data_IF_747211676708
#
_entry.id   IF_747211676708
#
_cell.length_a   1.000
_cell.length_b   1.000
_cell.length_c   1.000
_cell.angle_alpha   90.00
_cell.angle_beta   90.00
_cell.angle_gamma   90.00
#
_symmetry.space_group_name_H-M   'P 1'
#
loop_
_entity.id
_entity.type
_entity.pdbx_description
1 polymer ?
#
# COMPACT_ATOMS: atom_id res chain seq x y z
N UNK A 1 23.15 -24.22 -8.71
CA UNK A 1 23.36 -23.40 -9.95
C UNK A 1 21.97 -23.48 -10.54
N UNK A 2 21.46 -24.59 -11.25
CA UNK A 2 20.02 -25.20 -12.04
C UNK A 2 19.33 -25.41 -10.91
N UNK A 3 19.26 -26.07 -10.08
CA UNK A 3 18.46 -26.44 -8.94
C UNK A 3 18.31 -24.97 -8.22
N UNK A 4 19.07 -24.80 -8.00
CA UNK A 4 18.37 -23.32 -7.05
C UNK A 4 17.51 -22.08 -7.70
N UNK A 5 18.06 -21.82 -9.19
CA UNK A 5 17.03 -21.42 -10.02
C UNK A 5 15.89 -21.94 -10.29
N UNK A 6 15.67 -22.80 -10.26
CA UNK A 6 14.36 -23.73 -10.34
C UNK A 6 13.44 -23.57 -8.70
N UNK A 7 14.37 -23.80 -7.73
CA UNK A 7 13.25 -23.83 -6.69
C UNK A 7 13.05 -21.87 -6.30
N UNK A 8 13.92 -21.12 -6.61
CA UNK A 8 14.06 -19.51 -6.56
C UNK A 8 13.14 -19.79 -7.48
N UNK A 9 12.18 -20.25 -8.96
CA UNK A 9 11.39 -19.76 -9.98
C UNK A 9 10.16 -20.20 -8.99
N UNK A 10 10.03 -21.28 -8.65
CA UNK A 10 8.96 -21.82 -7.64
C UNK A 10 8.43 -20.84 -6.41
N UNK A 11 9.51 -20.48 -5.82
CA UNK A 11 9.05 -19.80 -4.47
C UNK A 11 7.85 -18.47 -5.19
N UNK A 12 8.52 -17.47 -6.25
CA UNK A 12 8.10 -16.52 -7.03
C UNK A 12 6.94 -16.71 -7.74
N UNK A 13 6.23 -17.81 -8.11
CA UNK A 13 5.11 -18.03 -8.79
C UNK A 13 4.29 -18.55 -7.22
N UNK A 14 4.47 -18.65 -6.32
CA UNK A 14 4.05 -19.54 -5.28
C UNK A 14 3.51 -17.59 -4.50
N UNK A 15 4.74 -17.44 -4.48
CA UNK A 15 4.69 -15.67 -3.85
C UNK A 15 3.43 -14.70 -4.76
N UNK A 16 3.38 -14.98 -5.98
CA UNK A 16 2.21 -14.29 -7.18
C UNK A 16 1.26 -14.73 -7.01
N UNK A 17 0.64 -16.23 -6.98
CA UNK A 17 -0.47 -16.85 -6.93
C UNK A 17 -0.99 -16.29 -5.12
N UNK A 18 -0.26 -16.05 -4.39
CA UNK A 18 -0.72 -15.92 -2.74
C UNK A 18 -0.81 -14.20 -3.23
N UNK A 19 -0.09 -13.21 -3.59
CA UNK A 19 -0.92 -12.22 -4.03
C UNK A 19 -2.55 -11.56 -5.12
N UNK A 20 -2.19 -12.80 -5.92
CA UNK A 20 -3.20 -12.49 -6.30
C UNK A 20 -4.83 -13.40 -5.63
N UNK A 21 -4.90 -14.08 -5.04
CA UNK A 21 -5.42 -14.87 -4.33
C UNK A 21 -5.60 -14.07 -3.25
N UNK A 22 -4.81 -13.13 -2.43
CA UNK A 22 -5.55 -12.44 -1.53
C UNK A 22 -6.05 -10.95 -2.10
N UNK A 23 -5.46 -10.20 -3.36
CA UNK A 23 -6.52 -9.64 -3.90
C UNK A 23 -7.65 -9.63 -4.05
N UNK A 24 -7.87 -10.71 -4.49
CA UNK A 24 -9.66 -11.85 -5.06
C UNK A 24 -10.16 -12.05 -4.06
N UNK A 25 -10.00 -12.41 -2.72
CA UNK A 25 -10.64 -12.22 -1.85
C UNK A 25 -10.94 -11.04 -1.44
N UNK A 26 -10.16 -10.01 -1.06
CA UNK A 26 -10.47 -8.24 -0.84
C UNK A 26 -11.71 -7.80 -2.06
N UNK A 27 -11.59 -7.79 -3.28
CA UNK A 27 -12.32 -7.44 -4.32
C UNK A 27 -13.47 -8.11 -4.43
N UNK A 28 -13.29 -9.44 -4.95
CA UNK A 28 -14.61 -10.12 -5.40
C UNK A 28 -15.58 -10.94 -3.92
N UNK A 29 -14.48 -11.79 -3.11
CA UNK A 29 -15.34 -12.42 -1.96
C UNK A 29 -15.97 -11.52 -0.92
N UNK A 30 -15.03 -11.02 -0.20
CA UNK A 30 -15.52 -9.99 0.42
C UNK A 30 -16.72 -8.96 0.13
N UNK A 31 -16.04 -8.58 -1.21
CA UNK A 31 -17.07 -7.34 -1.89
C UNK A 31 -16.98 -6.51 -0.86
N UNK A 32 -15.79 -5.93 -0.74
CA UNK A 32 -15.36 -4.67 0.56
C UNK A 32 -15.91 -4.02 0.30
N UNK A 33 -16.70 -2.99 0.88
CA UNK A 33 -17.89 -2.12 0.76
C UNK A 33 -16.21 -0.62 0.84
N UNK A 34 -16.68 0.74 0.11
CA UNK A 34 -16.03 1.71 0.25
C UNK A 34 -15.00 2.14 2.09
N UNK A 35 -14.38 2.88 2.59
CA UNK A 35 -14.03 3.04 3.47
C UNK A 35 -12.91 1.43 3.72
N UNK A 36 -13.72 0.77 3.94
CA UNK A 36 -12.87 -0.72 4.64
C UNK A 36 -12.35 -1.80 3.02
N UNK A 37 -12.80 -0.91 1.81
CA UNK A 37 -12.00 -1.77 0.93
C UNK A 37 -9.90 -1.28 1.07
N UNK A 38 -10.08 0.25 1.18
CA UNK A 38 -8.76 0.75 1.51
C UNK A 38 -8.19 -0.19 2.60
N UNK A 39 -8.61 -0.32 3.67
CA UNK A 39 -8.01 -1.49 5.21
C UNK A 39 -7.71 -2.60 4.40
N UNK A 40 -8.35 -3.13 3.74
CA UNK A 40 -7.88 -4.73 3.82
C UNK A 40 -6.72 -4.56 2.45
N UNK A 41 -6.95 -3.34 1.49
CA UNK A 41 -5.59 -3.10 0.08
C UNK A 41 -4.41 -2.92 1.01
N UNK A 42 -4.88 -1.96 2.02
CA UNK A 42 -3.47 -1.70 3.07
C UNK A 42 -2.82 -3.42 3.92
N UNK A 43 -3.69 -3.94 4.18
CA UNK A 43 -3.15 -5.28 4.87
C UNK A 43 -2.76 -6.10 3.45
N UNK A 44 -3.48 -6.30 2.83
CA UNK A 44 -2.66 -6.84 1.23
C UNK A 44 -1.34 -6.16 1.16
N UNK A 45 -1.34 -5.37 0.69
CA UNK A 45 0.40 -4.60 0.56
C UNK A 45 0.96 -4.99 1.79
N UNK A 46 0.66 -5.02 2.98
CA UNK A 46 1.62 -5.50 3.81
C UNK A 46 2.20 -6.85 3.83
N UNK A 47 1.58 -7.56 3.72
CA UNK A 47 1.27 -9.13 3.84
C UNK A 47 2.51 -9.49 3.00
N UNK A 48 2.37 -8.86 1.75
CA UNK A 48 3.50 -9.47 0.41
C UNK A 48 4.80 -8.22 0.39
N UNK A 49 4.94 -7.92 1.62
CA UNK A 49 6.65 -6.80 1.45
C UNK A 49 7.02 -7.92 2.74
N UNK A 50 7.20 -8.68 2.71
CA UNK A 50 8.46 -8.97 4.08
C UNK A 50 9.63 -8.40 4.50
N UNK A 51 10.05 -8.39 3.51
CA UNK A 51 11.39 -7.48 3.72
C UNK A 51 11.54 -6.06 4.48
N UNK A 52 10.52 -5.96 4.06
CA UNK A 52 10.48 -4.18 4.70
C UNK A 52 10.33 -4.45 6.41
N UNK A 53 9.99 -5.32 6.87
CA UNK A 53 10.04 -6.23 8.39
C UNK A 53 11.36 -6.26 9.21
N UNK A 54 12.33 -6.87 8.16
CA UNK A 54 13.79 -7.57 8.48
C UNK A 54 14.44 -6.27 8.67
N UNK A 55 14.62 -5.44 7.46
CA UNK A 55 15.40 -4.14 7.55
C UNK A 55 15.09 -3.10 8.51
N UNK A 56 13.72 -2.97 8.97
CA UNK A 56 13.53 -2.19 10.39
C UNK A 56 13.85 -2.77 11.01
N UNK A 57 13.68 -3.92 11.18
CA UNK A 57 14.31 -5.07 12.43
C UNK A 57 15.98 -4.74 12.40
N UNK A 58 16.84 -4.85 11.65
CA UNK A 58 18.44 -4.30 11.07
C UNK A 58 18.27 -3.41 11.98
N UNK A 59 18.09 -2.62 11.45
CA UNK A 59 18.27 -1.17 11.70
C UNK A 59 18.06 -0.52 13.29
N UNK A 60 16.53 -1.23 13.68
CA UNK A 60 16.62 -0.61 15.06
C UNK A 60 17.28 -1.73 16.11
N UNK A 61 17.91 -2.67 15.63
CA UNK A 61 18.73 -3.36 16.09
C UNK A 61 20.31 -3.03 16.17
N UNK A 62 20.45 -2.44 15.35
CA UNK A 62 22.43 -1.84 15.30
C UNK A 62 22.26 -0.52 16.15
N UNK A 63 23.80 -1.23 16.71
CA UNK A 63 23.90 0.36 17.75
C UNK A 63 23.97 1.70 17.56
N UNK A 64 23.79 2.38 16.37
CA UNK A 64 22.92 3.58 16.89
C UNK A 64 21.94 4.04 15.66
N UNK A 65 21.05 3.15 15.76
CA UNK A 65 19.66 3.22 14.77
C UNK A 65 19.18 4.95 14.22
N UNK A 66 19.55 5.59 14.99
CA UNK A 66 19.11 6.73 14.31
C UNK A 66 20.24 7.69 13.68
N UNK A 67 21.86 6.78 13.38
CA UNK A 67 22.99 7.29 12.35
C UNK A 67 22.90 5.82 11.54
N UNK A 68 22.35 5.05 11.31
CA UNK A 68 22.07 4.04 10.46
C UNK A 68 21.47 4.13 8.95
N UNK A 69 22.15 4.27 8.10
CA UNK A 69 22.00 4.72 6.82
C UNK A 69 20.57 4.72 5.89
N UNK A 70 19.96 3.50 6.59
CA UNK A 70 18.33 3.09 5.84
C UNK A 70 17.48 4.03 7.14
N UNK A 71 18.15 4.56 8.00
CA UNK A 71 16.85 5.17 9.07
C UNK A 71 15.66 5.75 8.64
N UNK A 72 16.07 6.94 8.33
CA UNK A 72 15.30 7.70 6.82
C UNK A 72 14.12 6.53 6.22
N UNK A 73 14.67 5.48 5.63
CA UNK A 73 13.91 4.53 4.36
C UNK A 73 13.05 3.82 5.46
N UNK A 74 13.52 3.84 6.81
CA UNK A 74 12.79 2.72 7.29
C UNK A 74 11.34 3.52 8.02
N UNK A 75 11.52 4.66 8.40
CA UNK A 75 10.31 5.70 8.84
C UNK A 75 9.60 5.94 7.47
N UNK A 76 10.35 6.43 6.31
CA UNK A 76 9.58 6.91 5.58
C UNK A 76 8.59 5.42 5.46
N UNK A 77 9.22 4.28 4.82
CA UNK A 77 8.44 3.01 4.89
C UNK A 77 7.18 3.07 5.22
N UNK A 78 6.97 3.03 6.96
CA UNK A 78 6.37 2.72 7.43
C UNK A 78 5.23 3.86 7.13
N UNK A 79 5.47 5.03 6.86
CA UNK A 79 3.98 6.44 6.72
C UNK A 79 3.79 5.93 5.37
N UNK A 80 4.62 5.63 4.30
CA UNK A 80 3.79 5.04 3.00
C UNK A 80 3.33 3.66 3.44
N UNK A 81 3.15 3.16 4.33
CA UNK A 81 2.18 1.80 4.34
C UNK A 81 1.38 1.89 5.16
N UNK A 82 1.05 3.21 5.71
CA UNK A 82 0.03 3.45 6.75
C UNK A 82 0.28 3.25 7.89
N UNK A 83 1.84 2.76 8.65
CA UNK A 83 2.23 2.40 10.13
C UNK A 83 2.47 3.21 10.89
N UNK A 84 1.70 4.49 11.00
CA UNK A 84 1.90 5.73 11.86
C UNK A 84 1.98 5.64 13.02
N UNK A 85 1.41 4.72 13.80
CA UNK A 85 2.59 3.98 15.69
C UNK A 85 4.04 3.80 15.42
N UNK A 86 4.47 3.01 14.65
CA UNK A 86 6.10 2.22 14.25
C UNK A 86 6.16 3.18 13.39
N UNK A 87 5.91 4.21 12.66
CA UNK A 87 7.06 5.40 11.97
C UNK A 87 7.11 6.60 13.51
N UNK A 88 6.38 6.39 14.22
CA UNK A 88 6.57 7.73 15.68
C UNK A 88 7.33 6.67 16.89
N UNK A 89 7.06 5.18 16.45
CA UNK A 89 8.01 5.02 17.73
C UNK A 89 9.56 5.20 16.98
N UNK A 90 9.68 5.20 16.15
CA UNK A 90 11.43 5.12 15.43
C UNK A 90 11.70 6.45 15.26
N UNK A 91 10.75 7.60 15.33
CA UNK A 91 11.00 9.22 14.93
C UNK A 91 11.10 9.88 16.79
N UNK A 92 10.51 8.63 17.33
CA UNK A 92 10.88 9.49 18.80
C UNK A 92 12.31 8.88 19.37
N UNK A 93 13.06 8.44 18.88
CA UNK A 93 14.11 7.84 19.22
C UNK A 93 15.17 8.87 18.88
N UNK A 94 15.08 9.56 17.51
CA UNK A 94 15.70 10.96 16.79
C UNK A 94 15.25 11.93 17.80
N UNK A 95 14.17 11.92 17.75
CA UNK A 95 13.57 13.30 18.86
C UNK A 95 14.58 13.54 20.13
N UNK A 96 14.68 12.35 21.09
CA UNK A 96 15.55 12.35 22.63
C UNK A 96 16.72 12.84 21.77
N UNK A 97 17.17 12.49 21.00
CA UNK A 97 19.02 12.88 20.56
C UNK A 97 18.88 14.42 20.23
N UNK A 98 17.61 14.72 19.70
CA UNK A 98 17.36 16.72 19.54
C UNK A 98 16.40 17.06 19.87
N UNK A 99 16.96 17.69 21.33
CA UNK A 99 16.35 18.26 22.15
C UNK A 99 16.04 19.79 21.97
N UNK A 100 16.93 20.72 20.55
CA UNK A 100 16.83 21.99 20.28
C UNK A 100 15.14 21.61 19.28
N UNK A 101 15.31 20.43 18.54
CA UNK A 101 14.33 20.65 17.37
C UNK A 101 13.10 19.50 17.96
N UNK A 102 12.79 19.27 19.63
CA UNK A 102 11.31 18.66 20.11
C UNK A 102 10.47 18.76 19.53
N UNK A 103 10.33 20.56 19.95
CA UNK A 103 8.71 21.08 19.00
C UNK A 103 8.35 20.66 17.69
N UNK A 104 9.34 20.71 17.05
CA UNK A 104 8.85 20.52 14.97
C UNK A 104 8.57 18.70 15.11
N UNK A 105 9.18 17.36 16.12
CA UNK A 105 9.29 16.06 16.14
C UNK A 105 7.90 15.92 16.68
N UNK A 106 7.48 16.65 17.90
CA UNK A 106 6.34 16.95 18.79
C UNK A 106 4.97 17.13 17.69
N UNK A 107 5.42 18.28 16.82
CA UNK A 107 3.64 18.18 16.15
C UNK A 107 3.81 17.40 15.25
N UNK A 108 5.18 16.84 14.53
CA UNK A 108 4.89 15.62 13.18
C UNK A 108 4.33 14.61 14.24
N UNK A 109 4.94 14.02 15.39
CA UNK A 109 4.00 13.50 16.78
C UNK A 109 2.84 13.18 16.42
N UNK A 110 1.96 14.30 16.77
CA UNK A 110 1.18 14.87 16.81
C UNK A 110 -0.08 14.64 15.39
N UNK A 111 0.52 14.84 14.40
CA UNK A 111 -0.15 14.67 12.82
C UNK A 111 -0.01 13.39 12.50
N UNK A 112 0.77 12.28 13.17
CA UNK A 112 0.97 10.91 12.69
C UNK A 112 -0.05 10.15 13.45
N UNK A 113 -0.17 10.61 14.69
CA UNK A 113 -0.79 10.16 15.79
C UNK A 113 -2.55 9.99 15.33
N UNK A 114 -2.97 11.46 14.97
CA UNK A 114 -4.30 12.16 14.70
C UNK A 114 -5.03 11.21 13.53
N UNK A 115 -4.09 10.35 12.57
CA UNK A 115 -4.35 9.86 11.42
C UNK A 115 -5.39 9.50 11.74
N UNK A 116 -6.69 9.73 11.19
CA UNK A 116 -7.85 9.09 10.98
C UNK A 116 -7.93 7.69 10.35
N UNK A 117 -8.67 6.54 11.05
CA UNK A 117 -8.82 5.25 10.16
C UNK A 117 -10.06 5.10 10.59
N UNK A 118 -10.53 4.27 9.34
CA UNK A 118 -12.19 3.98 9.57
C UNK A 118 -12.40 2.94 10.02
N UNK A 119 -13.47 2.45 10.94
CA UNK A 119 -13.70 1.78 12.09
C UNK A 119 -14.95 1.06 11.85
N UNK A 120 -15.24 0.23 10.65
CA UNK A 120 -16.28 -0.51 10.28
C UNK A 120 -16.88 -1.18 11.21
N UNK A 121 -16.98 -1.46 12.52
CA UNK A 121 -17.23 -1.89 13.45
C UNK A 121 -17.75 -1.41 14.81
N UNK A 122 -17.47 0.48 14.49
CA UNK A 122 -18.32 1.33 15.24
C UNK A 122 -19.28 1.75 14.86
N UNK A 123 -20.38 2.90 15.24
CA UNK A 123 -21.23 3.64 14.78
C UNK A 123 -20.72 4.52 13.71
N UNK A 124 -19.63 4.90 13.41
CA UNK A 124 -19.03 5.76 12.37
C UNK A 124 -19.70 5.59 10.64
N UNK A 125 -20.18 7.01 10.62
CA UNK A 125 -20.84 6.67 8.96
C UNK A 125 -18.99 6.84 8.07
N UNK A 126 -18.94 6.50 6.75
CA UNK A 126 -18.12 7.27 6.13
C UNK A 126 -18.02 8.21 6.04
N UNK A 127 -19.61 9.30 5.66
CA UNK A 127 -19.25 10.76 5.82
C UNK A 127 -18.33 11.38 7.07
N UNK A 128 -19.04 10.66 8.20
CA UNK A 128 -18.22 11.64 9.30
C UNK A 128 -16.85 10.88 9.54
N UNK A 129 -16.34 10.21 9.30
CA UNK A 129 -14.57 9.55 8.42
C UNK A 129 -13.96 10.25 7.72
N UNK A 130 -14.66 10.87 6.38
CA UNK A 130 -14.32 11.69 5.80
C UNK A 130 -14.15 13.24 5.62
N UNK A 131 -15.00 13.62 7.05
CA UNK A 131 -15.16 14.61 7.33
C UNK A 131 -13.43 14.96 8.22
N UNK A 132 -13.85 14.20 9.04
CA UNK A 132 -12.34 13.91 9.96
C UNK A 132 -10.70 13.75 9.13
N UNK A 133 -11.00 12.75 7.82
CA UNK A 133 -9.70 13.33 7.02
C UNK A 133 -9.35 13.82 6.88
N UNK A 134 -10.74 15.07 5.93
CA UNK A 134 -10.26 15.89 5.19
C UNK A 134 -9.59 16.83 5.89
N UNK A 135 -10.20 17.21 7.58
CA UNK A 135 -9.84 18.36 8.25
C UNK A 135 -8.69 17.88 8.92
N UNK A 136 -8.06 16.60 9.44
CA UNK A 136 -6.46 16.32 9.31
C UNK A 136 -5.64 16.76 8.08
N UNK A 137 -6.06 16.41 7.04
CA UNK A 137 -5.52 16.72 6.01
C UNK A 137 -4.99 17.91 5.93
N UNK A 138 -5.74 18.95 6.09
CA UNK A 138 -5.96 20.54 5.66
C UNK A 138 -5.46 20.81 7.32
N UNK A 139 -5.16 20.25 8.48
CA UNK A 139 -4.07 20.31 9.37
C UNK A 139 -2.16 19.98 9.10
N UNK A 140 -2.38 19.35 7.98
CA UNK A 140 -0.85 18.70 7.65
C UNK A 140 -0.28 19.59 6.47
N UNK A 141 -1.57 20.03 5.74
CA UNK A 141 -0.98 20.98 4.48
C UNK A 141 -1.03 22.61 4.75
N UNK A 142 -1.86 22.94 6.11
CA UNK A 142 -1.35 24.32 7.00
C UNK A 142 0.37 24.15 7.49
N UNK A 143 0.35 22.68 8.52
CA UNK A 143 1.58 23.38 8.45
C UNK A 143 2.89 23.29 7.64
N UNK A 144 2.82 22.68 6.35
CA UNK A 144 3.60 23.48 5.20
C UNK A 144 3.65 23.96 5.04
N UNK A 145 2.50 25.11 4.80
CA UNK A 145 2.25 26.51 4.20
C UNK A 145 3.28 27.53 5.14
N UNK A 146 2.49 27.25 6.61
CA UNK A 146 3.22 27.86 7.62
C UNK A 146 5.20 27.34 8.07
N UNK A 147 5.58 26.41 6.54
CA UNK A 147 6.75 26.51 7.08
C UNK A 147 7.14 25.73 7.98
N UNK A 148 6.30 24.93 9.23
CA UNK A 148 6.71 24.76 10.24
C UNK A 148 7.95 23.58 10.42
N UNK A 149 8.34 22.59 9.17
CA UNK A 149 9.50 21.33 9.24
C UNK A 149 10.21 21.95 8.36
N UNK A 150 10.48 23.77 8.52
CA UNK A 150 11.99 23.96 7.62
C UNK A 150 13.59 24.00 8.18
N UNK A 151 13.25 23.80 9.39
CA UNK A 151 14.70 23.19 10.00
C UNK A 151 14.92 22.00 9.84
N UNK A 152 13.67 20.62 9.01
CA UNK A 152 13.86 19.08 9.19
C UNK A 152 13.47 18.81 7.78
N UNK A 153 14.43 18.63 6.69
CA UNK A 153 13.90 18.27 5.62
C UNK A 153 13.24 16.93 5.38
N UNK A 154 13.85 16.22 6.53
CA UNK A 154 13.12 14.70 6.38
C UNK A 154 11.23 15.06 6.97
N UNK A 155 10.99 15.37 7.90
CA UNK A 155 9.80 15.80 8.70
C UNK A 155 8.85 16.42 7.77
N UNK A 156 9.59 17.40 7.01
CA UNK A 156 9.20 17.96 5.70
C UNK A 156 8.41 17.27 4.63
N UNK A 157 9.45 16.30 4.19
CA UNK A 157 8.97 14.87 3.02
C UNK A 157 8.08 14.28 3.75
N UNK A 158 8.21 13.86 5.12
CA UNK A 158 7.44 13.16 5.59
C UNK A 158 6.02 14.10 5.57
N UNK A 159 5.24 15.31 5.57
CA UNK A 159 4.60 16.06 5.49
C UNK A 159 3.90 15.99 4.50
N UNK A 160 5.27 16.04 3.59
CA UNK A 160 4.57 16.51 1.93
C UNK A 160 3.64 15.09 1.51
N UNK A 161 4.24 13.74 1.80
CA UNK A 161 3.41 12.18 1.66
C UNK A 161 2.06 12.58 2.48
N UNK A 162 2.08 12.80 3.85
CA UNK A 162 0.72 13.11 4.66
C UNK A 162 -0.25 14.06 3.76
N UNK A 163 -0.03 15.10 3.13
CA UNK A 163 -0.69 15.69 1.58
C UNK A 163 -0.93 15.27 0.65
N UNK A 164 -0.18 13.57 0.18
CA UNK A 164 -0.57 13.32 -0.91
C UNK A 164 -0.01 13.70 -1.92
N UNK A 165 1.48 14.65 -1.51
CA UNK A 165 2.00 15.25 -2.95
C UNK A 165 2.59 14.30 -3.77
N UNK A 166 2.04 14.17 -4.77
CA UNK A 166 2.38 12.80 -6.04
C UNK A 166 3.87 12.69 -5.89
N UNK A 167 4.44 14.04 -6.56
CA UNK A 167 5.58 14.18 -6.53
C UNK A 167 6.60 13.49 -5.79
N UNK A 168 6.53 13.89 -4.53
CA UNK A 168 7.22 13.07 -3.29
C UNK A 168 7.33 11.97 -2.99
N UNK A 169 5.60 11.03 -3.63
CA UNK A 169 5.97 9.57 -3.48
C UNK A 169 6.58 9.24 -4.60
N UNK A 170 6.29 9.52 -6.23
CA UNK A 170 7.10 9.34 -6.33
C UNK A 170 8.46 9.26 -6.51
N UNK A 171 9.09 10.05 -5.78
CA UNK A 171 10.57 10.65 -5.14
C UNK A 171 10.75 8.66 -4.36
N UNK A 172 10.05 8.36 -4.09
CA UNK A 172 10.35 6.98 -3.19
C UNK A 172 9.58 5.89 -4.02
N UNK A 173 9.50 5.97 -4.79
CA UNK A 173 9.27 4.61 -5.92
C UNK A 173 10.39 3.40 -5.41
N UNK A 174 11.56 3.43 -5.06
CA UNK A 174 12.27 2.39 -5.26
C UNK A 174 11.92 1.81 -3.37
N UNK A 175 11.55 2.63 -2.38
CA UNK A 175 11.08 1.64 -1.27
C UNK A 175 9.32 1.28 -1.10
N UNK A 176 9.30 1.71 -1.85
CA UNK A 176 7.34 1.62 -2.52
C UNK A 176 7.93 -0.06 -3.20
N UNK A 177 8.58 -0.33 -3.98
CA UNK A 177 9.12 -1.47 -4.78
C UNK A 177 8.21 -1.95 -6.04
N UNK A 178 6.93 -1.18 -5.93
CA UNK A 178 6.08 -2.22 -7.08
C UNK A 178 4.74 -0.95 -7.44
N UNK A 179 3.88 -0.65 -8.10
CA UNK A 179 2.98 0.38 -8.95
C UNK A 179 2.13 0.03 -7.47
N UNK A 180 1.92 -1.11 -7.32
CA UNK A 180 0.37 -1.37 -6.33
C UNK A 180 0.82 -0.76 -4.99
N UNK A 181 2.04 -0.83 -4.31
CA UNK A 181 2.22 0.23 -2.97
C UNK A 181 2.20 1.31 -3.23
N UNK A 182 2.34 2.13 -4.36
CA UNK A 182 1.79 3.16 -4.60
C UNK A 182 0.71 3.66 -4.82
N UNK A 183 0.03 2.41 -5.31
CA UNK A 183 -1.47 2.77 -5.85
C UNK A 183 -1.83 2.92 -4.22
N UNK A 184 -1.74 2.06 -3.21
CA UNK A 184 -2.33 2.08 -1.69
C UNK A 184 -1.83 3.36 -1.22
N UNK A 185 -0.77 4.31 -1.63
CA UNK A 185 -0.34 4.80 -0.23
C UNK A 185 -0.65 6.05 -1.09
N UNK A 186 -1.26 6.19 -2.58
CA UNK A 186 -1.97 7.27 -3.06
C UNK A 186 -3.13 7.54 -2.24
N UNK A 187 -4.04 6.01 -2.68
CA UNK A 187 -5.29 5.62 -2.27
C UNK A 187 -5.28 6.21 -0.49
N UNK A 188 -4.50 6.24 0.65
CA UNK A 188 -4.30 6.40 1.32
C UNK A 188 -4.50 7.93 2.15
N UNK A 189 -3.22 8.61 1.01
CA UNK A 189 -3.40 10.08 1.74
C UNK A 189 -4.20 11.27 0.59
N UNK A 190 -4.74 10.22 -0.75
CA UNK A 190 -5.42 11.38 -1.39
C UNK A 190 -6.94 10.74 -1.54
N UNK A 191 -7.20 9.26 -1.33
CA UNK A 191 -8.36 9.29 -1.75
C UNK A 191 -9.13 7.92 -0.87
N UNK A 192 -9.04 8.19 0.24
CA UNK A 192 -9.36 7.29 1.58
C UNK A 192 -10.94 6.75 1.55
N UNK A 193 -11.98 7.15 0.86
CA UNK A 193 -13.33 6.63 0.64
C UNK A 193 -13.55 6.42 -1.00
N UNK A 194 -12.44 5.95 -1.73
CA UNK A 194 -12.25 5.09 -2.80
C UNK A 194 -13.24 3.64 -3.02
N UNK A 195 -14.08 4.27 -4.64
CA UNK A 195 -15.46 3.57 -4.17
C UNK A 195 -14.65 2.03 -5.27
N UNK A 196 -14.92 0.62 -4.99
CA UNK A 196 -14.80 -0.25 -5.73
C UNK A 196 -14.84 0.25 -7.89
N UNK A 197 -15.75 0.66 -7.71
CA UNK A 197 -15.62 0.94 -9.22
C UNK A 197 -14.83 2.07 -9.67
N UNK A 198 -14.18 2.83 -8.63
CA UNK A 198 -12.91 3.79 -9.52
C UNK A 198 -11.79 3.23 -8.88
N UNK A 199 -11.59 1.84 -9.18
CA UNK A 199 -10.37 1.51 -7.83
C UNK A 199 -9.54 1.04 -9.27
N UNK A 200 -10.10 0.63 -10.73
CA UNK A 200 -9.43 0.45 -11.89
C UNK A 200 -8.73 2.19 -12.28
N UNK A 201 -9.47 3.27 -12.29
CA UNK A 201 -8.99 4.12 -12.64
C UNK A 201 -7.52 4.86 -12.19
N UNK A 202 -7.42 4.28 -10.56
CA UNK A 202 -6.49 4.69 -9.67
C UNK A 202 -5.05 3.78 -10.10
N UNK A 203 -5.58 2.56 -10.21
CA UNK A 203 -4.62 1.44 -10.52
C UNK A 203 -3.73 1.78 -12.07
N UNK A 204 -4.46 2.01 -12.73
CA UNK A 204 -3.75 2.48 -14.31
C UNK A 204 -2.88 3.79 -14.28
N UNK A 205 -3.52 4.60 -13.58
CA UNK A 205 -2.66 6.01 -13.22
C UNK A 205 -1.49 5.92 -12.47
N UNK A 206 -1.64 4.96 -11.50
CA UNK A 206 -0.48 4.26 -10.45
C UNK A 206 0.62 3.71 -11.21
N UNK A 207 -0.07 2.73 -12.25
CA UNK A 207 1.05 1.60 -12.98
C UNK A 207 1.81 2.50 -14.15
N UNK A 208 1.32 3.71 -14.81
CA UNK A 208 1.76 4.75 -15.67
C UNK A 208 2.98 5.69 -15.01
N UNK A 209 2.20 6.46 -13.96
CA UNK A 209 3.53 6.96 -13.49
C UNK A 209 4.40 5.67 -12.70
N UNK A 210 4.21 4.78 -12.31
CA UNK A 210 5.25 3.80 -11.70
C UNK A 210 6.40 3.43 -12.82
N UNK A 211 6.02 2.87 -13.74
CA UNK A 211 6.89 1.85 -14.86
C UNK A 211 6.89 3.40 -15.65
N UNK A 212 8.49 2.97 -16.02
CA UNK A 212 8.63 4.03 -16.63
C UNK A 212 7.91 4.03 -18.33
N UNK A 213 7.99 4.88 -19.17
CA UNK A 213 7.04 4.95 -20.23
C UNK A 213 7.13 3.79 -21.38
N UNK A 214 8.39 3.14 -21.45
CA UNK A 214 8.95 2.24 -22.26
C UNK A 214 8.67 0.90 -21.42
N UNK A 215 8.60 0.58 -20.55
CA UNK A 215 9.05 -0.83 -19.75
C UNK A 215 7.10 -1.17 -19.83
N UNK A 216 7.20 -2.94 -20.92
CA UNK A 216 6.41 -3.30 -20.61
C UNK A 216 5.72 -3.64 -19.51
N UNK A 217 4.25 -3.94 -19.36
CA UNK A 217 4.13 -4.06 -18.03
C UNK A 217 4.13 -6.01 -17.58
N UNK A 218 4.33 -6.40 -16.82
CA UNK A 218 4.98 -7.98 -16.50
C UNK A 218 3.57 -8.74 -17.06
N UNK A 219 3.64 -10.20 -16.94
CA UNK A 219 2.00 -10.70 -16.50
C UNK A 219 1.89 -10.92 -15.09
N UNK A 220 2.34 -10.46 -14.30
CA UNK A 220 1.45 -10.46 -12.93
C UNK A 220 0.87 -9.07 -13.03
N UNK A 221 1.53 -7.96 -13.11
CA UNK A 221 0.96 -6.77 -13.35
C UNK A 221 -0.19 -6.38 -14.11
N UNK A 222 -0.06 -7.32 -15.79
CA UNK A 222 -1.55 -7.32 -16.11
C UNK A 222 -2.83 -8.21 -15.33
N UNK A 223 -2.11 -9.16 -14.45
CA UNK A 223 -3.40 -9.79 -13.71
C UNK A 223 -4.10 -8.91 -12.81
N UNK A 224 -2.70 -8.07 -12.06
CA UNK A 224 -3.31 -7.60 -10.82
C UNK A 224 -4.07 -6.67 -11.01
N UNK A 225 -4.01 -5.82 -12.58
CA UNK A 225 -4.38 -4.61 -13.23
C UNK A 225 -6.49 -5.67 -14.00
N UNK A 226 -6.09 -6.36 -14.05
CA UNK A 226 -7.60 -7.06 -14.99
C UNK A 226 -8.42 -7.67 -13.17
N UNK A 227 -7.95 -7.82 -11.80
CA UNK A 227 -8.48 -7.56 -10.81
C UNK A 227 -8.83 -6.48 -10.47
N UNK A 228 -8.50 -5.29 -10.95
CA UNK A 228 -8.86 -3.88 -10.15
C UNK A 228 -9.92 -3.30 -11.42
N UNK A 229 -9.86 -4.19 -12.28
CA UNK A 229 -10.83 -3.75 -13.21
C UNK A 229 -12.33 -4.48 -13.46
N UNK A 230 -12.28 -5.14 -12.43
CA UNK A 230 -13.43 -6.67 -11.98
C UNK A 230 -13.40 -7.39 -13.04
N UNK A 231 -12.77 -7.52 -14.13
CA UNK A 231 -12.80 -8.61 -15.19
C UNK A 231 -11.84 -10.30 -14.64
N UNK A 232 -12.60 -10.84 -13.66
CA UNK A 232 -12.20 -11.87 -13.40
C UNK A 232 -12.27 -13.00 -14.26
N UNK A 233 -12.57 -13.09 -15.74
CA UNK A 233 -12.22 -13.71 -16.70
C UNK A 233 -11.01 -13.45 -16.69
N UNK A 234 -10.58 -12.49 -17.36
CA UNK A 234 -9.28 -12.10 -17.58
C UNK A 234 -8.34 -12.81 -16.66
N UNK A 235 -8.43 -12.56 -15.66
CA UNK A 235 -7.72 -12.51 -14.53
C UNK A 235 -7.78 -14.31 -14.68
N UNK A 236 -8.16 -14.91 -14.51
CA UNK A 236 -8.31 -16.65 -14.73
C UNK A 236 -7.43 -17.10 -16.02
N UNK A 237 -7.83 -16.02 -16.92
CA UNK A 237 -6.79 -16.96 -18.44
C UNK A 237 -5.78 -16.23 -18.03
N UNK A 238 -5.34 -15.25 -17.87
CA UNK A 238 -4.07 -14.70 -17.42
C UNK A 238 -3.00 -15.81 -16.65
N UNK A 239 -3.66 -15.94 -15.38
CA UNK A 239 -2.91 -16.86 -14.32
C UNK A 239 -3.46 -18.31 -15.09
N UNK A 240 -3.96 -18.98 -15.50
CA UNK A 240 -3.72 -19.92 -16.71
C UNK A 240 -2.51 -20.12 -17.37
N UNK A 241 -2.27 -19.02 -18.30
CA UNK A 241 -1.36 -19.04 -19.28
C UNK A 241 0.04 -18.25 -18.53
N UNK A 242 0.08 -17.51 -17.92
CA UNK A 242 1.27 -16.60 -17.03
C UNK A 242 2.09 -17.28 -16.13
N UNK A 243 1.18 -18.35 -15.01
CA UNK A 243 2.24 -19.31 -14.10
C UNK A 243 1.67 -20.57 -14.09
N UNK A 244 1.27 -21.14 -15.30
CA UNK A 244 1.49 -22.33 -16.17
C UNK A 244 1.27 -23.51 -14.91
N UNK A 245 -0.01 -22.70 -13.79
CA UNK A 245 -0.81 -23.60 -12.55
C UNK A 245 -1.89 -23.46 -12.66
N UNK A 246 -2.44 -24.93 -13.06
CA UNK A 246 -3.50 -24.84 -13.20
C UNK A 246 -4.26 -25.57 -12.37
N UNK A 247 -3.44 -25.83 -11.13
CA UNK A 247 -3.69 -26.22 -9.78
C UNK A 247 -4.29 -24.99 -9.41
N UNK A 248 -3.92 -23.66 -9.12
CA UNK A 248 -4.18 -22.31 -8.91
C UNK A 248 -5.71 -21.93 -9.58
N UNK A 249 -6.01 -21.95 -10.81
CA UNK A 249 -6.87 -21.57 -11.65
C UNK A 249 -8.23 -22.63 -11.51
N UNK A 250 -8.02 -23.65 -11.04
CA UNK A 250 -8.93 -24.99 -10.53
C UNK A 250 -9.49 -24.14 -9.42
N UNK A 251 -8.65 -24.09 -8.45
CA UNK A 251 -9.27 -23.76 -7.28
C UNK A 251 -10.04 -22.11 -7.03
N UNK A 252 -9.19 -21.33 -7.77
CA UNK A 252 -9.89 -20.07 -7.83
C UNK A 252 -11.30 -20.42 -8.64
N UNK A 253 -10.96 -21.04 -9.32
CA UNK A 253 -12.41 -20.88 -10.39
C UNK A 253 -13.68 -21.53 -9.42
N UNK A 254 -13.25 -22.70 -8.58
CA UNK A 254 -14.61 -23.38 -7.72
C UNK A 254 -14.56 -22.75 -6.49
N UNK A 255 -13.77 -21.35 -6.03
CA UNK A 255 -14.19 -20.56 -5.30
C UNK A 255 -14.72 -19.97 -5.60
N UNK A 256 -14.80 -19.29 -6.95
CA UNK A 256 -15.79 -18.20 -7.21
C UNK A 256 -16.99 -18.92 -8.12
N UNK A 257 -17.15 -19.78 -8.10
CA UNK A 257 -18.34 -20.75 -8.50
C UNK A 257 -18.55 -21.20 -6.86
N UNK A 258 -18.42 -21.10 -6.13
CA UNK A 258 -19.42 -21.29 -4.76
C UNK A 258 -19.81 -20.35 -4.53
N UNK A 259 -19.10 -19.27 -4.61
CA UNK A 259 -19.57 -17.64 -4.20
C UNK A 259 -20.02 -17.03 -5.05
N UNK A 260 -21.07 -17.45 -6.05
CA UNK A 260 -22.13 -17.17 -7.66
C UNK A 260 -21.22 -16.25 -8.41
N UNK A 261 -20.16 -15.88 -8.22
CA UNK A 261 -19.49 -15.04 -9.27
C UNK A 261 -19.21 -15.16 -10.58
N UNK A 262 -19.16 -16.40 -10.79
CA UNK A 262 -19.18 -17.47 -11.92
C UNK A 262 -20.93 -17.54 -12.30
N UNK A 263 -21.23 -17.05 -13.48
CA UNK A 263 -22.69 -17.84 -13.74
C UNK A 263 -22.52 -18.53 -15.15
N UNK A 264 -22.57 -20.27 -14.88
CA UNK A 264 -23.02 -20.75 -15.81
C UNK A 264 -23.99 -20.22 -17.21
N UNK A 265 -23.66 -19.74 -17.90
CA UNK A 265 -24.31 -19.37 -18.92
C UNK A 265 -24.88 -20.42 -19.47
N UNK A 266 -26.07 -21.03 -19.18
CA UNK A 266 -26.86 -21.83 -19.89
C UNK A 266 -27.66 -21.52 -21.20
N UNK A 267 -26.25 -22.39 -22.05
CA UNK A 267 -26.45 -21.97 -23.94
C UNK A 267 -28.11 -22.66 -23.92
N UNK A 268 -29.14 -21.52 -23.87
CA UNK A 268 -30.42 -21.87 -24.65
C UNK A 268 -30.25 -21.88 -26.19
#
# INVERSE_FOLDING_TARGET
STKDTQYSNQVSIVLAIELIWNLCEVLFIDAAPAGSLLLYLLDWVRLHKADMDEKAREVLQSESPTNHHAYWDVVMSFVLQGRMDEARQVLQKQASLQPASRAVYQLMDNLLHKMPVFNPGSTQTLTEFDVKWRHWHEECDRCLQDNSFASNRHLETICKVLVGDEDTLLEHKELLGTWYHLLISRLLFSHPTVKPAELHYYAQSSMDMFLESHSAPEPLDSILLAAFEFDLHQVIKDCSIALNNWWFVAHLTDLLDHCKLLQSHKLQ
#
